data_IF_669815021325
#
_entry.id   IF_669815021325
#
_cell.length_a   1.000
_cell.length_b   1.000
_cell.length_c   1.000
_cell.angle_alpha   90.00
_cell.angle_beta   90.00
_cell.angle_gamma   90.00
#
_symmetry.space_group_name_H-M   'P 1'
#
loop_
_entity.id
_entity.type
_entity.pdbx_description
1 polymer ?
#
# COMPACT_ATOMS: atom_id res chain seq x y z
N UNK A 1 27.83 -11.20 14.20
CA UNK A 1 27.95 -10.58 12.78
C UNK A 1 29.36 -9.97 12.40
N UNK A 2 29.75 -8.70 13.38
CA UNK A 2 30.58 -8.10 12.54
C UNK A 2 31.84 -9.03 13.17
N UNK A 3 32.27 -10.10 14.01
CA UNK A 3 33.22 -10.53 14.13
C UNK A 3 33.42 -11.93 12.60
N UNK A 4 32.70 -11.92 11.78
CA UNK A 4 32.64 -12.89 11.08
C UNK A 4 32.40 -11.99 9.64
N UNK A 5 31.92 -10.84 9.45
CA UNK A 5 31.88 -9.28 8.34
C UNK A 5 31.82 -8.20 8.92
N UNK A 6 33.40 -7.99 8.83
CA UNK A 6 33.73 -6.32 9.31
C UNK A 6 33.12 -5.12 8.59
N UNK A 7 33.56 -5.55 7.27
CA UNK A 7 33.05 -4.59 6.10
C UNK A 7 31.49 -3.83 5.62
N UNK A 8 30.51 -5.23 6.16
CA UNK A 8 29.38 -4.96 5.78
C UNK A 8 28.98 -4.53 7.04
N UNK A 9 27.69 -3.08 6.65
CA UNK A 9 27.15 -2.33 7.42
C UNK A 9 26.34 -2.90 8.08
N UNK A 10 26.19 -3.11 9.87
CA UNK A 10 24.93 -3.87 10.43
C UNK A 10 23.83 -3.18 11.30
N UNK A 11 23.12 -2.89 11.08
CA UNK A 11 21.95 -2.66 11.18
C UNK A 11 21.26 -3.71 12.54
N UNK A 12 21.05 -3.06 13.80
CA UNK A 12 21.16 -4.18 15.18
C UNK A 12 19.90 -4.65 15.43
N UNK A 13 18.99 -3.39 15.06
CA UNK A 13 17.87 -3.97 15.38
C UNK A 13 16.19 -3.41 14.69
N UNK A 14 15.16 -3.45 14.40
CA UNK A 14 14.75 -2.57 13.56
C UNK A 14 12.75 -2.76 14.42
N UNK A 15 12.10 -2.09 14.95
CA UNK A 15 12.50 -0.34 14.17
C UNK A 15 13.48 -0.18 14.99
N UNK A 16 14.55 1.09 14.49
CA UNK A 16 15.54 1.87 15.55
C UNK A 16 16.18 3.22 14.90
N UNK A 17 16.18 3.76 15.67
CA UNK A 17 16.79 5.03 15.74
C UNK A 17 18.26 5.55 15.68
N UNK A 18 19.20 4.49 15.77
CA UNK A 18 20.22 4.04 15.51
C UNK A 18 20.79 3.41 17.35
N UNK A 19 20.12 3.30 18.63
CA UNK A 19 19.97 2.82 19.90
C UNK A 19 18.87 2.29 20.02
N UNK A 20 19.52 0.57 20.62
CA UNK A 20 18.08 -0.45 20.58
C UNK A 20 16.92 -0.11 21.02
N UNK A 21 16.68 1.12 22.36
CA UNK A 21 15.72 1.30 22.65
C UNK A 21 15.33 2.84 22.71
N UNK A 22 16.24 3.65 21.78
CA UNK A 22 16.38 4.79 22.24
C UNK A 22 15.38 5.80 21.37
N UNK A 23 13.90 6.19 21.22
CA UNK A 23 12.79 6.30 20.28
C UNK A 23 13.21 5.67 18.94
N UNK A 24 12.67 3.95 18.70
CA UNK A 24 12.59 3.50 17.86
C UNK A 24 12.07 3.69 16.71
N UNK A 25 11.02 4.76 16.94
CA UNK A 25 9.88 5.10 15.57
C UNK A 25 10.43 6.62 15.59
N UNK A 26 11.34 7.12 16.02
CA UNK A 26 11.60 8.51 15.58
C UNK A 26 11.88 8.90 13.98
N UNK A 27 10.46 9.62 13.36
CA UNK A 27 10.54 9.58 11.93
C UNK A 27 12.36 10.04 10.92
N UNK A 28 12.92 10.87 12.04
CA UNK A 28 14.06 11.56 11.63
C UNK A 28 15.57 10.89 11.92
N UNK A 29 15.37 9.32 12.07
CA UNK A 29 16.90 8.58 12.31
C UNK A 29 16.09 7.04 12.20
N UNK A 30 16.80 6.58 11.12
CA UNK A 30 16.69 5.22 11.30
C UNK A 30 15.76 4.64 10.56
N UNK A 31 14.88 3.89 11.00
CA UNK A 31 13.67 3.23 10.37
C UNK A 31 12.59 2.78 11.87
N UNK A 32 11.11 2.80 11.05
CA UNK A 32 10.00 2.86 11.65
C UNK A 32 9.22 1.79 10.73
N UNK A 33 8.53 1.30 12.36
CA UNK A 33 7.40 0.70 11.77
C UNK A 33 5.56 1.58 12.35
N UNK A 34 5.80 1.45 10.68
CA UNK A 34 4.12 2.11 11.20
C UNK A 34 2.39 1.66 10.76
N UNK A 35 2.17 1.12 12.20
CA UNK A 35 0.79 0.06 11.91
C UNK A 35 -0.09 0.71 12.14
N UNK A 36 -0.72 2.13 12.45
CA UNK A 36 -1.59 2.88 12.83
C UNK A 36 -2.90 2.60 11.77
N UNK A 37 -2.79 2.80 10.42
CA UNK A 37 -3.60 2.44 9.57
C UNK A 37 -3.93 1.00 9.74
N UNK A 38 -3.40 -0.17 9.99
CA UNK A 38 -4.16 -1.30 10.55
C UNK A 38 -4.60 -1.94 11.85
N UNK A 39 -3.54 -1.94 12.48
CA UNK A 39 -3.48 -1.84 14.33
C UNK A 39 -4.46 -1.00 14.75
N UNK A 40 -4.06 0.17 14.37
CA UNK A 40 -5.03 1.83 14.76
C UNK A 40 -6.03 1.93 14.12
N UNK A 41 -6.51 1.27 13.92
CA UNK A 41 -7.93 1.45 12.60
C UNK A 41 -7.70 3.34 11.95
N UNK A 42 -6.60 3.71 11.60
CA UNK A 42 -6.67 5.21 10.94
C UNK A 42 -7.13 4.96 9.92
N UNK A 43 -7.71 6.01 9.23
CA UNK A 43 -7.98 6.23 7.66
C UNK A 43 -6.66 6.16 6.89
N UNK A 44 -6.84 5.63 5.40
CA UNK A 44 -5.18 5.50 4.89
C UNK A 44 -5.38 6.52 4.61
N UNK A 45 -5.94 8.46 4.41
CA UNK A 45 -5.14 9.58 5.03
C UNK A 45 -4.12 9.54 5.38
N UNK A 46 -3.99 9.03 6.58
CA UNK A 46 -3.17 9.02 7.88
C UNK A 46 -1.67 8.88 7.12
N UNK A 47 -1.56 7.63 6.00
CA UNK A 47 -0.27 7.84 6.06
C UNK A 47 0.44 9.21 5.34
N UNK A 48 -0.39 9.97 5.02
CA UNK A 48 0.36 11.68 4.92
C UNK A 48 0.55 12.27 5.52
N UNK A 49 0.62 11.94 6.27
CA UNK A 49 1.28 12.52 7.78
C UNK A 49 2.34 12.15 8.06
N UNK A 50 2.94 11.08 7.92
CA UNK A 50 4.08 10.63 8.54
C UNK A 50 5.31 10.60 7.26
N UNK A 51 6.42 11.45 7.66
CA UNK A 51 7.75 11.19 6.44
C UNK A 51 8.67 10.50 6.92
N UNK A 52 8.89 9.41 7.27
CA UNK A 52 9.76 8.44 7.67
C UNK A 52 10.74 8.56 6.68
N UNK A 53 12.42 8.85 7.12
CA UNK A 53 13.65 8.52 6.65
C UNK A 53 13.77 6.88 5.58
N UNK A 54 13.12 5.70 6.60
CA UNK A 54 12.65 4.70 6.06
C UNK A 54 11.55 3.96 7.17
N UNK A 55 10.72 3.25 5.73
CA UNK A 55 9.32 2.85 6.62
C UNK A 55 9.75 1.06 5.87
N UNK A 56 10.23 0.98 7.40
CA UNK A 56 11.03 -0.72 7.04
C UNK A 56 9.71 -2.15 7.51
N UNK A 57 8.54 -1.10 8.06
CA UNK A 57 7.41 -2.25 7.88
C UNK A 57 6.04 -1.24 8.51
N UNK A 58 5.02 -1.89 7.66
CA UNK A 58 3.54 -1.53 7.75
C UNK A 58 3.06 -1.92 6.40
N UNK A 59 1.58 -2.33 7.19
CA UNK A 59 0.78 -3.52 6.28
C UNK A 59 -0.58 -4.00 6.40
N UNK A 60 -1.22 -4.35 5.62
CA UNK A 60 -2.73 -4.37 5.45
C UNK A 60 -3.15 -5.83 5.23
N UNK A 61 -4.04 -6.57 5.79
CA UNK A 61 -4.56 -7.59 5.59
C UNK A 61 -5.82 -7.85 4.75
N UNK A 62 -5.60 -8.99 3.88
CA UNK A 62 -6.44 -9.53 2.94
C UNK A 62 -7.20 -11.12 3.09
N UNK A 63 -8.16 -11.06 2.85
CA UNK A 63 -8.24 -12.99 2.70
C UNK A 63 -7.87 -12.99 1.11
N UNK A 64 -6.84 -14.42 1.20
CA UNK A 64 -6.81 -14.78 -0.42
C UNK A 64 -7.78 -15.62 -1.04
N UNK A 65 -7.53 -15.80 -2.25
CA UNK A 65 -8.19 -16.02 -3.32
C UNK A 65 -9.36 -17.17 -2.87
N UNK A 66 -10.64 -17.11 -3.79
CA UNK A 66 -11.57 -18.96 -3.10
C UNK A 66 -11.10 -19.92 -3.11
N UNK A 67 -9.82 -20.12 -4.29
CA UNK A 67 -9.28 -21.21 -4.31
C UNK A 67 -8.28 -21.87 -2.94
N UNK A 68 -7.54 -20.47 -2.80
CA UNK A 68 -6.82 -21.12 -1.40
C UNK A 68 -8.10 -21.24 -0.25
N UNK A 69 -8.82 -20.42 -0.17
CA UNK A 69 -9.96 -20.97 0.59
C UNK A 69 -10.79 -22.16 1.04
N UNK A 70 -10.97 -22.70 -0.57
CA UNK A 70 -11.22 -23.97 -0.80
C UNK A 70 -10.18 -25.18 -0.34
N UNK A 71 -9.27 -24.50 -0.19
CA UNK A 71 -8.18 -25.82 0.62
C UNK A 71 -8.11 -26.12 2.19
N UNK A 72 -9.23 -25.19 2.58
CA UNK A 72 -9.21 -25.54 3.98
C UNK A 72 -10.79 -25.29 4.59
N UNK A 73 -11.52 -25.20 3.73
CA UNK A 73 -12.82 -24.87 4.25
C UNK A 73 -13.97 -25.92 3.34
N UNK A 74 -14.89 -26.63 4.08
CA UNK A 74 -15.98 -27.14 3.46
C UNK A 74 -16.98 -25.97 3.01
N UNK A 75 -17.70 -26.63 2.23
CA UNK A 75 -19.22 -25.22 2.05
C UNK A 75 -19.67 -24.47 3.02
N UNK A 76 -19.48 -25.37 3.81
CA UNK A 76 -20.75 -24.54 4.88
C UNK A 76 -19.72 -23.53 5.44
N UNK A 77 -18.38 -23.93 5.82
CA UNK A 77 -17.32 -23.10 5.98
C UNK A 77 -17.39 -21.96 6.18
N UNK A 78 -17.53 -21.33 4.43
CA UNK A 78 -17.22 -20.51 3.59
C UNK A 78 -17.95 -18.98 4.07
N UNK A 79 -18.01 -18.90 5.25
CA UNK A 79 -18.58 -17.51 6.20
C UNK A 79 -16.80 -17.09 6.80
N UNK A 80 -16.98 -16.07 6.92
CA UNK A 80 -15.95 -15.56 7.47
C UNK A 80 -15.95 -15.14 9.09
N UNK A 81 -17.11 -15.61 9.53
CA UNK A 81 -17.40 -15.75 11.26
C UNK A 81 -17.18 -17.16 11.53
N UNK A 82 -16.89 -18.29 10.40
CA UNK A 82 -17.01 -19.95 10.48
C UNK A 82 -15.52 -19.71 11.78
N UNK A 83 -15.31 -20.81 12.44
CA UNK A 83 -14.54 -21.52 13.36
C UNK A 83 -13.27 -21.29 12.06
N UNK A 84 -13.35 -22.39 10.94
CA UNK A 84 -12.46 -22.25 10.27
C UNK A 84 -11.68 -21.57 9.78
N UNK A 85 -12.30 -20.40 9.34
CA UNK A 85 -12.19 -19.10 8.78
C UNK A 85 -11.48 -18.39 9.72
N UNK A 86 -12.05 -18.22 10.80
CA UNK A 86 -11.25 -17.48 12.16
C UNK A 86 -10.15 -18.21 12.39
N UNK A 87 -10.28 -19.71 12.84
CA UNK A 87 -8.42 -20.36 12.44
C UNK A 87 -7.81 -20.02 11.20
N UNK A 88 -8.26 -19.37 10.22
CA UNK A 88 -7.36 -19.42 9.21
C UNK A 88 -6.90 -17.70 9.05
N UNK A 89 -7.05 -17.00 10.63
CA UNK A 89 -6.39 -16.26 10.50
C UNK A 89 -5.48 -15.62 11.35
N UNK A 90 -4.31 -14.94 10.87
CA UNK A 90 -2.89 -14.50 11.70
C UNK A 90 -3.32 -13.65 12.24
N UNK A 91 -4.57 -12.67 12.36
CA UNK A 91 -5.04 -12.04 13.76
C UNK A 91 -6.21 -12.39 14.15
N UNK A 92 -6.36 -12.41 15.63
CA UNK A 92 -7.74 -12.90 15.92
C UNK A 92 -9.15 -11.38 15.10
N UNK A 93 -8.53 -10.68 15.91
CA UNK A 93 -9.29 -9.06 15.21
C UNK A 93 -9.55 -8.77 13.85
N UNK A 94 -8.39 -9.35 13.15
CA UNK A 94 -8.83 -9.00 11.67
C UNK A 94 -9.70 -9.15 10.92
N UNK A 95 -10.51 -9.86 10.94
CA UNK A 95 -11.53 -10.03 10.40
C UNK A 95 -12.83 -8.88 10.50
N UNK A 96 -13.14 -8.31 12.08
CA UNK A 96 -13.81 -7.01 11.90
C UNK A 96 -13.23 -5.92 11.40
N UNK A 97 -11.87 -5.98 11.59
CA UNK A 97 -10.89 -4.68 10.87
C UNK A 97 -11.06 -4.59 9.13
N UNK A 98 -11.31 -5.57 8.71
CA UNK A 98 -11.19 -5.59 7.40
C UNK A 98 -12.36 -5.40 7.17
N UNK A 99 -13.86 -5.82 7.56
CA UNK A 99 -15.29 -5.42 7.46
C UNK A 99 -14.97 -3.88 7.84
N UNK A 100 -14.54 -3.30 8.73
CA UNK A 100 -14.39 -1.76 9.20
C UNK A 100 -13.98 -1.46 8.25
N UNK A 101 -12.66 -1.32 7.31
CA UNK A 101 -12.52 -0.41 6.40
C UNK A 101 -13.02 -0.87 4.90
N UNK A 102 -14.03 -1.89 4.56
CA UNK A 102 -14.56 -1.96 3.78
C UNK A 102 -15.49 -1.51 3.62
N UNK A 103 -16.18 -1.30 4.89
CA UNK A 103 -17.53 -0.35 5.05
C UNK A 103 -17.12 1.47 4.94
N UNK A 104 -16.02 1.81 5.02
CA UNK A 104 -15.35 3.31 5.11
C UNK A 104 -15.11 3.03 3.40
N UNK A 105 -14.91 2.26 2.84
CA UNK A 105 -14.16 2.38 1.31
C UNK A 105 -15.19 1.83 0.20
N UNK A 106 -15.99 0.67 0.37
CA UNK A 106 -16.90 0.05 -0.38
C UNK A 106 -18.09 -0.15 -0.62
N UNK A 107 -19.02 0.08 -1.01
CA UNK A 107 -20.47 -1.11 -0.72
C UNK A 107 -19.85 -2.46 -0.03
N UNK A 108 -20.87 -2.58 0.50
CA UNK A 108 -20.74 -4.25 1.20
C UNK A 108 -21.12 -5.18 0.00
N UNK A 109 -19.78 -6.11 0.10
CA UNK A 109 -19.99 -7.43 -0.95
C UNK A 109 -21.25 -7.98 -0.69
N UNK A 110 -21.58 -8.49 -2.22
CA UNK A 110 -23.37 -9.44 -1.73
C UNK A 110 -22.97 -10.82 -1.83
N UNK A 111 -22.16 -11.01 -1.54
CA UNK A 111 -21.73 -13.04 -1.13
C UNK A 111 -20.03 -13.26 -0.80
N UNK A 112 -19.80 -13.96 -0.15
CA UNK A 112 -18.72 -14.49 0.42
C UNK A 112 -16.94 -14.49 -0.71
N UNK A 113 -17.75 -14.65 -2.06
CA UNK A 113 -16.54 -14.62 -3.42
C UNK A 113 -16.46 -12.97 -3.59
N UNK A 114 -17.55 -12.30 -3.20
CA UNK A 114 -17.24 -10.42 -4.12
C UNK A 114 -16.39 -10.33 -2.54
N UNK A 115 -16.75 -10.94 -1.09
CA UNK A 115 -15.91 -10.58 -0.22
C UNK A 115 -14.08 -10.26 -0.42
N UNK A 116 -13.96 -11.83 -0.32
CA UNK A 116 -12.61 -12.16 -0.96
C UNK A 116 -11.88 -11.40 -1.60
N UNK A 117 -12.48 -11.17 -3.08
CA UNK A 117 -12.09 -10.20 -4.05
C UNK A 117 -11.72 -9.07 -3.86
N UNK A 118 -12.90 -8.02 -3.13
CA UNK A 118 -12.81 -6.57 -2.29
C UNK A 118 -11.95 -6.58 -1.58
N UNK A 119 -11.73 -7.57 -0.23
CA UNK A 119 -10.30 -7.53 0.38
C UNK A 119 -9.33 -7.33 -0.09
N UNK A 120 -8.88 -7.99 -1.18
CA UNK A 120 -7.52 -8.04 -1.56
C UNK A 120 -7.17 -6.75 -2.70
N UNK A 121 -8.87 -5.95 -3.16
CA UNK A 121 -8.34 -4.32 -3.59
C UNK A 121 -8.20 -3.88 -2.70
N UNK A 122 -8.83 -3.87 -1.62
CA UNK A 122 -8.61 -2.55 -0.40
C UNK A 122 -7.64 -3.07 0.42
N UNK A 123 -6.56 -4.15 0.34
CA UNK A 123 -5.24 -4.08 1.00
C UNK A 123 -4.40 -3.44 -0.35
N UNK A 124 -4.69 -4.00 -1.17
CA UNK A 124 -3.31 -3.16 -2.49
C UNK A 124 -3.97 -1.60 -2.53
N UNK A 125 -5.11 -0.83 -2.00
CA UNK A 125 -5.53 0.21 -2.30
C UNK A 125 -4.97 0.84 -1.24
N UNK A 126 -5.11 0.48 -0.05
CA UNK A 126 -4.18 1.12 1.54
C UNK A 126 -3.04 1.05 1.13
N UNK A 127 -2.32 -0.20 0.83
CA UNK A 127 -0.52 -0.35 1.03
C UNK A 127 0.09 0.97 -0.62
N UNK A 128 -0.97 0.88 -1.83
CA UNK A 128 -0.48 2.20 -2.56
C UNK A 128 -0.40 3.30 -1.85
N UNK A 129 -1.33 3.89 -1.32
CA UNK A 129 -1.84 5.00 -0.65
C UNK A 129 -0.71 5.55 0.12
N UNK A 130 -0.27 4.68 1.38
CA UNK A 130 1.50 4.75 1.74
C UNK A 130 2.83 5.05 0.67
N UNK A 131 2.89 4.08 -0.32
CA UNK A 131 3.61 4.39 -0.83
C UNK A 131 3.91 5.38 -1.68
N UNK A 132 3.09 5.33 -2.63
CA UNK A 132 2.39 6.84 -3.65
C UNK A 132 3.06 8.26 -2.74
N UNK A 133 2.77 8.24 -1.33
CA UNK A 133 2.80 9.47 -0.47
C UNK A 133 4.58 9.55 -0.24
N UNK A 134 5.00 8.53 0.01
CA UNK A 134 6.28 7.99 0.61
C UNK A 134 7.61 8.47 -0.68
N UNK A 135 7.05 8.15 -1.43
CA UNK A 135 7.67 8.10 -3.05
C UNK A 135 7.44 9.16 -3.72
N UNK A 136 6.55 10.04 -3.76
CA UNK A 136 6.54 11.72 -4.19
C UNK A 136 7.39 12.41 -3.23
N UNK A 137 7.87 11.94 -2.09
CA UNK A 137 8.90 12.60 -0.81
C UNK A 137 10.20 12.30 -0.50
N UNK A 138 10.46 11.47 -1.83
CA UNK A 138 11.80 11.01 -2.01
C UNK A 138 13.10 11.83 -2.03
N UNK A 139 14.37 11.06 -1.23
CA UNK A 139 14.85 12.43 -0.42
C UNK A 139 14.72 12.58 0.94
N UNK A 140 13.27 12.58 1.40
CA UNK A 140 13.45 12.83 3.08
C UNK A 140 12.62 11.28 3.18
N UNK A 141 12.15 10.51 2.43
CA UNK A 141 11.84 9.49 2.73
C UNK A 141 12.58 8.11 1.33
N UNK A 142 13.78 7.62 1.77
CA UNK A 142 14.48 6.52 0.82
C UNK A 142 14.30 5.13 0.50
N UNK A 143 12.91 4.36 1.35
CA UNK A 143 12.73 3.24 1.26
C UNK A 143 11.01 2.72 1.97
N UNK A 144 10.86 1.60 1.18
CA UNK A 144 9.57 1.37 2.20
C UNK A 144 9.45 -0.17 2.16
N UNK A 145 9.54 -0.97 3.03
CA UNK A 145 9.29 -2.32 3.18
C UNK A 145 8.11 -2.57 3.24
N UNK A 146 6.79 -3.36 3.08
CA UNK A 146 5.54 -3.60 3.84
C UNK A 146 5.94 -5.15 3.99
N UNK A 147 4.93 -5.42 4.88
CA UNK A 147 4.68 -6.77 5.62
C UNK A 147 3.46 -7.32 5.40
N UNK A 148 3.62 -8.44 4.79
CA UNK A 148 4.49 -9.04 4.29
C UNK A 148 4.54 -9.77 2.51
N UNK A 149 5.45 -10.33 2.59
CA UNK A 149 5.61 -11.27 0.90
C UNK A 149 4.70 -12.11 0.88
N UNK A 150 4.93 -13.54 1.43
CA UNK A 150 4.15 -14.55 1.52
C UNK A 150 3.87 -15.30 2.95
N UNK A 151 3.21 -16.17 2.76
CA UNK A 151 2.67 -17.16 3.64
C UNK A 151 2.96 -18.30 3.93
N UNK A 152 3.38 -18.84 5.39
CA UNK A 152 3.73 -20.31 5.51
C UNK A 152 2.40 -21.44 5.73
N UNK A 153 1.83 -20.95 5.40
CA UNK A 153 -0.14 -22.03 5.50
C UNK A 153 -1.11 -21.11 4.80
N UNK A 154 -2.11 -22.10 4.36
CA UNK A 154 -3.34 -20.96 4.29
C UNK A 154 -3.45 -20.25 4.92
N UNK A 155 -3.87 -19.05 4.44
CA UNK A 155 -4.76 -17.92 5.53
C UNK A 155 -4.99 -16.53 5.54
N UNK A 156 -5.86 -15.93 5.60
CA UNK A 156 -5.56 -14.30 5.49
C UNK A 156 -5.02 -13.60 6.32
N UNK A 157 -4.07 -13.17 5.96
CA UNK A 157 -2.88 -12.02 6.44
C UNK A 157 -2.44 -10.79 5.82
N UNK A 158 -1.59 -10.13 5.78
CA UNK A 158 -0.72 -9.29 5.34
C UNK A 158 -0.22 -9.66 3.62
N UNK A 159 0.01 -11.09 3.72
CA UNK A 159 1.08 -11.74 2.52
C UNK A 159 0.24 -11.14 1.27
N UNK A 160 0.96 -10.45 0.31
CA UNK A 160 0.81 -10.56 -1.16
C UNK A 160 0.94 -11.64 -2.38
N UNK A 161 1.23 -12.72 -1.52
CA UNK A 161 1.37 -13.81 -2.42
C UNK A 161 1.31 -15.01 -1.09
N UNK A 162 -0.18 -15.66 -1.69
CA UNK A 162 -0.58 -16.73 -0.76
C UNK A 162 0.35 -18.05 -0.60
N UNK A 163 -0.15 -18.82 0.28
CA UNK A 163 0.88 -20.01 0.40
C UNK A 163 0.90 -21.15 -0.81
N UNK A 164 -0.05 -20.78 -1.39
CA UNK A 164 0.43 -21.76 -2.51
C UNK A 164 1.06 -20.61 -4.06
N UNK A 165 1.64 -19.96 -3.84
CA UNK A 165 2.12 -18.85 -4.53
C UNK A 165 1.22 -17.80 -5.56
N UNK A 166 0.08 -18.05 -5.33
CA UNK A 166 -0.64 -17.07 -6.24
C UNK A 166 -0.47 -15.69 -5.52
N UNK A 167 -0.56 -15.04 -6.54
CA UNK A 167 -0.77 -13.77 -6.34
C UNK A 167 -1.81 -12.96 -6.10
N UNK A 168 -2.32 -11.89 -4.61
CA UNK A 168 -2.97 -11.17 -4.17
C UNK A 168 -2.98 -9.99 -5.08
N UNK A 169 -4.26 -9.28 -5.17
CA UNK A 169 -4.39 -7.90 -5.84
C UNK A 169 -2.77 -7.11 -5.32
N UNK A 170 -2.60 -7.32 -4.02
CA UNK A 170 -1.46 -6.50 -3.61
C UNK A 170 0.04 -6.26 -4.50
N UNK A 171 0.34 -7.45 -4.86
CA UNK A 171 1.12 -8.27 -5.33
C UNK A 171 1.40 -8.06 -6.99
N UNK A 172 0.17 -7.66 -7.48
CA UNK A 172 -0.34 -7.32 -9.20
C UNK A 172 0.14 -5.39 -8.78
N UNK A 173 -0.45 -4.80 -7.94
CA UNK A 173 -0.42 -3.38 -7.64
C UNK A 173 1.05 -2.84 -7.57
N UNK A 174 1.48 -3.55 -6.04
CA UNK A 174 2.90 -3.47 -5.92
C UNK A 174 3.98 -3.42 -7.09
N UNK A 175 3.82 -4.42 -8.04
CA UNK A 175 4.77 -4.40 -8.96
C UNK A 175 4.81 -2.78 -9.82
N UNK A 176 3.34 -2.35 -9.69
CA UNK A 176 3.39 -0.81 -10.16
C UNK A 176 3.82 0.04 -9.71
N UNK A 177 3.02 0.43 -8.49
CA UNK A 177 4.01 1.41 -7.29
C UNK A 177 5.09 1.64 -7.26
N UNK A 178 5.69 -0.30 -7.00
CA UNK A 178 7.55 0.09 -6.64
C UNK A 178 8.37 -0.05 -8.04
N UNK A 179 7.55 0.07 -9.09
CA UNK A 179 7.74 0.14 -10.53
C UNK A 179 9.01 1.47 -10.40
N UNK A 180 10.06 1.23 -11.35
CA UNK A 180 11.27 2.03 -11.35
C UNK A 180 10.51 3.41 -11.95
N UNK A 181 9.86 3.44 -12.55
CA UNK A 181 9.06 4.80 -12.77
C UNK A 181 7.71 4.62 -12.41
N UNK A 182 6.93 5.32 -11.82
CA UNK A 182 5.62 4.97 -10.85
C UNK A 182 4.74 6.81 -10.87
N UNK A 183 4.26 6.44 -11.48
CA UNK A 183 2.82 7.76 -11.27
C UNK A 183 1.85 7.79 -10.14
N UNK A 184 1.79 9.01 -9.46
CA UNK A 184 0.82 9.22 -8.26
C UNK A 184 -0.21 10.53 -8.32
N UNK A 185 -0.80 10.06 -7.58
CA UNK A 185 -1.69 11.86 -7.69
C UNK A 185 -1.96 11.87 -6.19
N UNK A 186 -2.48 13.07 -5.99
CA UNK A 186 -2.75 13.41 -4.16
C UNK A 186 -3.34 14.68 -5.11
N UNK A 187 -4.96 14.69 -3.42
CA UNK A 187 -5.26 15.60 -3.51
C UNK A 187 -4.81 16.43 -2.66
N UNK A 188 -4.67 18.01 -2.81
CA UNK A 188 -4.29 19.15 -1.79
C UNK A 188 -5.67 19.69 -1.85
N UNK A 189 -6.05 20.48 -0.65
CA UNK A 189 -7.55 21.15 -1.36
C UNK A 189 -8.20 20.93 -2.62
N UNK A 190 -8.50 21.74 -3.19
CA UNK A 190 -9.51 21.71 -4.43
C UNK A 190 -8.24 21.47 -5.66
N UNK A 191 -6.94 20.88 -5.40
CA UNK A 191 -6.01 20.69 -6.53
C UNK A 191 -5.67 19.33 -6.33
N UNK A 192 -5.62 18.96 -7.88
CA UNK A 192 -4.96 17.11 -8.04
C UNK A 192 -3.95 17.66 -8.11
N UNK A 193 -2.80 17.06 -7.76
CA UNK A 193 -1.03 17.41 -8.05
C UNK A 193 -0.69 15.80 -8.13
N UNK A 194 -0.38 15.53 -9.94
CA UNK A 194 0.56 14.89 -10.48
C UNK A 194 2.09 14.35 -10.43
N UNK A 195 2.14 13.26 -9.79
CA UNK A 195 3.56 13.32 -9.63
C UNK A 195 4.26 11.94 -10.35
N UNK A 196 5.69 11.81 -10.80
CA UNK A 196 6.16 11.19 -11.10
C UNK A 196 7.37 10.60 -10.72
N UNK A 197 7.56 9.25 -10.28
CA UNK A 197 8.78 8.76 -9.43
C UNK A 197 9.70 8.76 -10.28
N UNK A 198 11.24 8.71 -10.67
CA UNK A 198 12.08 8.19 -11.31
C UNK A 198 12.73 7.71 -10.53
N UNK A 199 13.23 6.36 -10.26
CA UNK A 199 14.42 5.49 -9.80
C UNK A 199 15.40 5.03 -10.40
N UNK A 200 15.44 5.56 -12.16
CA UNK A 200 16.64 5.25 -13.08
C UNK A 200 17.65 6.11 -12.73
N UNK A 201 19.01 5.67 -13.15
CA UNK A 201 20.03 6.20 -13.16
C UNK A 201 20.41 7.56 -14.15
N UNK A 202 19.33 8.13 -14.49
CA UNK A 202 19.69 9.18 -15.48
C UNK A 202 17.86 9.68 -15.45
N UNK A 203 18.18 11.37 -15.53
CA UNK A 203 16.90 12.14 -16.37
C UNK A 203 16.16 11.53 -17.14
N UNK A 204 14.74 11.54 -16.94
CA UNK A 204 13.90 10.91 -17.73
C UNK A 204 12.94 12.34 -18.07
N UNK A 205 12.29 12.09 -19.20
CA UNK A 205 11.66 13.22 -20.35
C UNK A 205 10.26 12.66 -19.95
N UNK A 206 8.86 12.64 -19.65
CA UNK A 206 7.81 12.50 -19.63
C UNK A 206 6.40 13.06 -20.18
N UNK A 207 5.45 12.27 -20.56
CA UNK A 207 4.11 13.00 -21.21
C UNK A 207 2.86 12.26 -20.24
N UNK A 208 2.00 12.88 -19.47
CA UNK A 208 1.51 12.29 -18.55
C UNK A 208 -0.26 12.70 -19.23
N UNK A 209 -0.66 12.05 -19.33
CA UNK A 209 -2.46 12.38 -20.00
C UNK A 209 -3.22 12.26 -18.42
N UNK A 210 -3.87 12.89 -18.38
CA UNK A 210 -4.87 13.06 -17.23
C UNK A 210 -6.22 13.17 -17.67
N UNK A 211 -7.26 12.27 -17.21
CA UNK A 211 -8.95 12.01 -17.71
C UNK A 211 -9.25 12.37 -16.80
N UNK A 212 -10.04 13.40 -16.77
CA UNK A 212 -11.74 13.26 -15.76
C UNK A 212 -12.67 12.66 -16.63
N UNK A 213 -14.08 11.90 -15.65
CA UNK A 213 -14.60 10.86 -16.10
C UNK A 213 -15.47 10.86 -15.66
N UNK A 214 -16.81 10.18 -15.76
CA UNK A 214 -18.21 10.47 -15.18
C UNK A 214 -18.56 8.71 -14.70
N UNK A 215 -19.57 8.79 -14.17
CA UNK A 215 -19.15 6.95 -13.92
C UNK A 215 -19.60 6.27 -14.41
N UNK A 216 -20.24 6.26 -15.97
CA UNK A 216 -20.51 5.61 -17.26
C UNK A 216 -19.02 5.64 -17.90
N UNK A 217 -17.60 5.66 -17.50
CA UNK A 217 -16.39 5.96 -18.07
C UNK A 217 -16.25 6.99 -19.57
N UNK A 218 -17.22 7.87 -19.68
CA UNK A 218 -16.87 8.82 -20.65
C UNK A 218 -16.05 9.94 -19.65
N UNK A 219 -15.23 10.11 -20.86
CA UNK A 219 -14.31 11.28 -20.43
C UNK A 219 -14.89 12.82 -21.03
N UNK A 220 -15.04 13.61 -19.51
CA UNK A 220 -15.57 14.71 -19.53
C UNK A 220 -14.35 16.29 -19.58
N UNK A 221 -13.11 15.64 -19.34
CA UNK A 221 -11.86 16.70 -19.69
C UNK A 221 -10.55 15.87 -20.18
N UNK A 222 -9.48 15.98 -20.64
CA UNK A 222 -8.74 15.40 -21.43
C UNK A 222 -7.30 16.67 -21.09
N UNK A 223 -6.32 16.70 -19.80
CA UNK A 223 -5.23 17.37 -19.66
C UNK A 223 -4.01 16.29 -19.98
N UNK A 224 -3.04 17.27 -20.51
CA UNK A 224 -1.16 16.83 -20.90
C UNK A 224 -0.49 17.54 -20.01
N UNK A 225 0.08 17.24 -19.37
CA UNK A 225 1.13 17.26 -18.42
C UNK A 225 2.76 17.07 -19.06
N UNK A 226 3.64 17.68 -19.41
CA UNK A 226 5.14 17.62 -19.73
C UNK A 226 6.31 17.72 -18.98
N UNK A 227 7.21 16.90 -18.74
CA UNK A 227 8.27 17.75 -17.39
C UNK A 227 8.86 16.19 -17.88
N UNK A 228 10.55 16.98 -17.17
CA UNK A 228 11.97 16.01 -17.04
C UNK A 228 11.36 15.41 -15.61
N UNK A 229 12.43 14.46 -15.03
CA UNK A 229 12.30 14.28 -13.33
C UNK A 229 13.52 13.73 -13.34
N UNK A 230 14.48 14.31 -12.47
CA UNK A 230 15.97 13.90 -12.59
C UNK A 230 16.34 12.54 -12.00
N UNK A 231 17.02 11.92 -12.58
CA UNK A 231 17.75 10.63 -12.07
C UNK A 231 17.40 10.50 -9.98
N UNK A 232 16.77 9.16 -9.86
CA UNK A 232 16.73 8.78 -8.32
C UNK A 232 15.93 9.81 -8.14
N UNK A 233 15.16 10.82 -8.67
CA UNK A 233 14.26 11.81 -7.89
C UNK A 233 12.45 11.43 -7.96
N UNK A 234 11.82 11.89 -7.44
CA UNK A 234 10.45 12.62 -8.20
C UNK A 234 9.90 14.02 -8.11
N UNK A 235 8.80 14.05 -9.04
CA UNK A 235 8.32 15.58 -9.62
C UNK A 235 7.16 15.33 -9.80
N UNK A 236 6.84 16.78 -9.63
CA UNK A 236 5.50 17.24 -9.95
C UNK A 236 5.18 17.29 -11.35
N UNK A 237 4.30 16.95 -12.20
CA UNK A 237 4.70 17.22 -13.65
C UNK A 237 2.97 18.15 -14.07
N UNK A 238 2.00 18.01 -13.24
CA UNK A 238 0.94 18.33 -13.46
C UNK A 238 0.05 18.44 -12.31
N UNK A 239 -0.66 20.01 -12.45
CA UNK A 239 -1.45 20.40 -11.26
C UNK A 239 -3.06 20.44 -11.94
N UNK A 240 -4.02 20.15 -11.55
CA UNK A 240 -5.45 19.80 -11.69
C UNK A 240 -6.14 21.00 -10.72
N UNK A 241 -6.81 21.87 -11.29
CA UNK A 241 -8.09 22.52 -10.29
C UNK A 241 -9.27 21.37 -10.25
N UNK A 242 -9.46 20.94 -9.40
CA UNK A 242 -10.77 20.03 -9.31
C UNK A 242 -12.08 20.47 -8.61
N UNK A 243 -11.59 21.44 -7.93
CA UNK A 243 -13.22 22.03 -7.71
C UNK A 243 -14.35 21.89 -8.94
N UNK A 244 -14.56 22.22 -10.01
CA UNK A 244 -15.46 22.28 -10.86
C UNK A 244 -16.09 21.01 -10.83
N UNK A 245 -15.53 19.79 -10.02
CA UNK A 245 -16.07 18.57 -10.29
C UNK A 245 -16.79 18.11 -8.87
N UNK A 246 -16.69 18.56 -8.05
CA UNK A 246 -16.82 18.30 -6.67
C UNK A 246 -18.57 18.28 -6.53
N UNK A 247 -19.13 18.79 -6.77
CA UNK A 247 -20.70 19.25 -7.00
C UNK A 247 -21.51 18.42 -7.73
N UNK A 248 -21.44 17.22 -8.71
CA UNK A 248 -21.51 16.86 -9.24
C UNK A 248 -22.04 15.11 -9.89
#
# INVERSE_FOLDING_TARGET
VRAADSETFFWQSSPSSGGCFDDPDDENRGDCHYWDVWHGQKPFTDYQKHYFRFCSEFGFQSFPCLKTVESFTEEKDRNIFSRVMENHQKNPAANGKILYYLSENFRYPENFRKLLYVSQILQGMAMKYGVDHWRRHRGRCMGTLYWQINDNWPVASWASIDYFGRWKALHYMAKKFYGPQAVSMCIDGDTMQVYLANESMEAQSYQVVFYVKNMECEILEKLTGKGTVEAQESGQILTVDVSKWEEK
#
